data_IF_002672101507
#
_entry.id   IF_002672101507
#
_cell.length_a   1.000
_cell.length_b   1.000
_cell.length_c   1.000
_cell.angle_alpha   90.00
_cell.angle_beta   90.00
_cell.angle_gamma   90.00
#
_symmetry.space_group_name_H-M   'P 1'
#
loop_
_entity.id
_entity.type
_entity.pdbx_description
1 polymer ?
#
# COMPACT_ATOMS: atom_id res chain seq x y z
N UNK A 1 6.17 1.36 7.52
CA UNK A 1 6.81 0.87 6.63
C UNK A 1 6.23 -0.79 5.92
N UNK A 2 5.94 -0.76 5.13
CA UNK A 2 4.86 -1.65 4.35
C UNK A 2 5.94 -2.76 3.93
N UNK A 3 5.17 -4.08 4.11
CA UNK A 3 5.61 -5.73 4.11
C UNK A 3 5.42 -6.35 2.97
N UNK A 4 5.62 -7.31 2.45
CA UNK A 4 4.87 -8.01 1.45
C UNK A 4 4.05 -8.66 1.80
N UNK A 5 2.84 -8.77 1.70
CA UNK A 5 1.49 -9.20 1.93
C UNK A 5 0.67 -8.35 3.06
N UNK A 6 1.07 -6.95 3.13
CA UNK A 6 0.41 -6.00 3.94
C UNK A 6 -0.87 -5.83 3.32
N UNK A 7 -2.16 -5.78 3.87
CA UNK A 7 -3.22 -5.34 3.28
C UNK A 7 -3.07 -3.53 3.62
N UNK A 8 -3.42 -2.93 2.24
CA UNK A 8 -3.58 -1.44 2.49
C UNK A 8 -4.85 -0.66 1.38
N UNK A 9 -5.00 0.39 1.79
CA UNK A 9 -6.45 0.85 1.17
C UNK A 9 -5.57 1.97 0.51
N UNK A 10 -6.31 2.22 -0.68
CA UNK A 10 -5.63 3.24 -1.40
C UNK A 10 -7.34 3.89 -1.65
N UNK A 11 -7.07 5.33 -1.44
CA UNK A 11 -8.87 6.65 -1.04
C UNK A 11 -9.36 6.43 -2.56
N UNK A 12 -8.50 6.47 -3.77
CA UNK A 12 -9.22 6.72 -4.93
C UNK A 12 -9.64 5.09 -5.46
N UNK A 13 -8.98 4.41 -4.92
CA UNK A 13 -8.67 2.80 -5.76
C UNK A 13 -9.24 1.64 -4.41
N UNK A 14 -9.49 1.70 -3.52
CA UNK A 14 -9.98 0.75 -2.52
C UNK A 14 -9.01 0.14 -2.04
N UNK A 15 -9.04 -1.37 -1.33
CA UNK A 15 -8.13 -2.05 -0.84
C UNK A 15 -7.30 -3.22 -1.83
N UNK A 16 -6.22 -3.28 -1.16
CA UNK A 16 -5.01 -4.21 -2.04
C UNK A 16 -4.09 -4.44 -1.18
N UNK A 17 -2.80 -4.97 -2.00
CA UNK A 17 -1.79 -5.86 -1.18
C UNK A 17 -0.60 -5.53 -1.91
N UNK A 18 0.39 -5.21 -0.55
CA UNK A 18 1.49 -5.05 -1.29
C UNK A 18 2.69 -6.32 -1.87
N UNK A 19 2.59 -6.57 -2.85
CA UNK A 19 3.11 -7.65 -4.10
C UNK A 19 4.33 -7.80 -3.61
N UNK A 20 5.12 -6.48 -3.57
CA UNK A 20 6.57 -6.62 -4.10
C UNK A 20 7.09 -5.56 -3.25
N UNK A 21 8.15 -5.28 -3.34
CA UNK A 21 9.07 -4.54 -3.16
C UNK A 21 10.43 -3.70 -3.96
N UNK A 22 10.53 -3.02 -4.56
CA UNK A 22 11.10 -2.83 -5.62
C UNK A 22 12.37 -1.56 -5.94
N UNK A 23 13.73 -1.64 -6.06
CA UNK A 23 14.64 -0.46 -5.71
C UNK A 23 14.92 -0.55 -7.23
N UNK A 24 14.81 1.26 -7.24
CA UNK A 24 14.87 1.71 -8.75
C UNK A 24 15.72 2.74 -8.61
N UNK A 25 16.54 3.27 -10.08
CA UNK A 25 18.03 4.33 -10.12
C UNK A 25 19.26 3.97 -9.34
N UNK A 26 20.07 4.64 -10.15
CA UNK A 26 21.19 4.56 -8.67
C UNK A 26 21.61 5.07 -7.37
N UNK A 27 20.47 5.71 -6.72
CA UNK A 27 20.12 6.32 -5.75
C UNK A 27 19.18 5.39 -4.51
N UNK A 28 19.04 3.72 -5.64
CA UNK A 28 18.29 2.61 -4.88
C UNK A 28 16.72 3.22 -3.71
N UNK A 29 16.02 4.11 -4.78
CA UNK A 29 14.85 4.45 -4.45
C UNK A 29 13.91 3.28 -4.14
N UNK A 30 13.30 3.41 -2.87
CA UNK A 30 12.25 2.34 -3.01
C UNK A 30 10.91 2.50 -3.36
N UNK A 31 10.39 1.62 -4.43
CA UNK A 31 9.20 1.75 -4.23
C UNK A 31 8.35 0.41 -4.14
N UNK A 32 7.16 0.52 -3.55
CA UNK A 32 5.84 -0.41 -3.32
C UNK A 32 5.14 -0.94 -4.24
N UNK A 33 5.08 -2.31 -4.55
CA UNK A 33 4.28 -2.38 -5.70
C UNK A 33 2.74 -2.81 -5.00
N UNK A 34 1.99 -2.40 -5.67
CA UNK A 34 0.75 -2.69 -4.94
C UNK A 34 -0.39 -3.06 -5.89
N UNK A 35 -0.73 -4.36 -5.74
CA UNK A 35 -1.94 -4.81 -6.38
C UNK A 35 -3.51 -4.62 -5.41
N UNK A 36 -3.94 -3.67 -6.23
CA UNK A 36 -5.59 -3.22 -5.71
C UNK A 36 -6.39 -4.57 -6.38
N UNK A 37 -7.27 -4.83 -5.72
CA UNK A 37 -7.99 -5.70 -6.15
C UNK A 37 -9.64 -5.35 -7.06
N UNK A 38 -9.34 -3.94 -7.06
CA UNK A 38 -10.82 -2.98 -7.87
C UNK A 38 -9.67 -3.01 -9.37
N UNK A 39 -10.55 -3.82 -10.26
CA UNK A 39 -9.60 -3.30 -11.79
C UNK A 39 -8.48 -4.25 -11.96
N UNK A 40 -8.13 -5.00 -11.16
CA UNK A 40 -6.84 -5.93 -10.83
C UNK A 40 -5.71 -5.08 -11.83
N UNK A 41 -5.46 -3.95 -10.86
CA UNK A 41 -4.56 -2.46 -11.01
C UNK A 41 -3.30 -2.81 -10.00
N UNK A 42 -2.11 -2.74 -10.79
CA UNK A 42 -0.84 -2.62 -9.99
C UNK A 42 -0.06 -1.41 -10.45
N UNK A 43 0.15 -0.77 -9.21
CA UNK A 43 0.50 0.54 -8.84
C UNK A 43 1.68 0.73 -8.00
N UNK A 44 2.66 1.38 -8.70
CA UNK A 44 4.35 1.32 -7.84
C UNK A 44 3.84 2.94 -7.19
N UNK A 45 4.38 2.80 -6.17
CA UNK A 45 4.14 3.69 -4.72
C UNK A 45 5.66 4.09 -4.47
N UNK A 46 6.53 5.26 -4.45
CA UNK A 46 7.31 5.69 -3.88
C UNK A 46 7.34 5.68 -2.84
N UNK A 47 8.12 5.01 -1.95
CA UNK A 47 8.21 4.46 -0.05
C UNK A 47 7.85 6.14 0.32
N UNK A 48 8.84 6.89 -0.37
CA UNK A 48 8.94 8.29 0.40
C UNK A 48 7.72 9.00 0.72
N UNK A 49 6.74 8.69 -0.89
CA UNK A 49 5.17 9.62 -0.67
C UNK A 49 4.01 8.62 -0.51
N UNK A 50 4.32 7.39 0.12
CA UNK A 50 3.30 6.28 0.07
C UNK A 50 2.20 7.29 1.19
N UNK A 51 2.68 8.09 2.35
CA UNK A 51 1.81 8.72 3.34
C UNK A 51 1.12 9.75 2.85
N UNK A 52 1.83 10.51 1.89
CA UNK A 52 1.46 11.39 1.23
C UNK A 52 0.15 11.14 0.25
N UNK A 53 0.70 10.29 -0.43
CA UNK A 53 -0.79 9.76 -1.60
C UNK A 53 -2.16 9.21 -0.90
N UNK A 54 -1.83 9.42 0.66
CA UNK A 54 -3.00 8.81 1.61
C UNK A 54 -2.89 6.75 1.52
N UNK A 55 -2.61 6.16 1.27
CA UNK A 55 -2.26 5.02 1.38
C UNK A 55 -1.94 4.74 3.20
N UNK A 56 -3.06 3.67 3.62
CA UNK A 56 -2.68 3.53 4.73
C UNK A 56 -3.10 1.94 4.91
N UNK A 57 -2.83 1.41 6.35
CA UNK A 57 -2.74 -0.05 6.45
C UNK A 57 -4.30 -0.94 6.89
N UNK A 58 -4.84 -1.50 6.80
CA UNK A 58 -5.65 -2.08 7.04
C UNK A 58 -6.10 -2.10 8.65
N UNK A 59 -7.01 -2.01 8.84
CA UNK A 59 -7.39 -2.12 10.64
C UNK A 59 -7.15 -3.23 10.94
N UNK A 60 -6.90 -3.02 12.02
CA UNK A 60 -7.17 -5.13 12.54
C UNK A 60 -8.44 -5.29 13.25
N UNK A 61 -9.27 -6.36 13.41
CA UNK A 61 -10.38 -6.99 13.61
C UNK A 61 -10.89 -6.48 15.31
N UNK A 62 -9.81 -6.57 15.94
CA UNK A 62 -9.35 -5.94 17.40
C UNK A 62 -10.20 -4.03 17.26
N UNK A 63 -9.68 -3.39 16.32
CA UNK A 63 -9.70 -2.11 16.21
C UNK A 63 -11.15 -1.66 15.22
N UNK A 64 -11.53 -2.61 14.49
CA UNK A 64 -12.59 -2.42 14.27
C UNK A 64 -14.07 -1.98 15.81
N UNK A 65 -13.82 -2.65 16.64
CA UNK A 65 -15.22 -1.99 18.03
C UNK A 65 -14.50 -0.54 18.35
N UNK A 66 -13.45 -0.30 17.95
CA UNK A 66 -13.28 1.24 18.15
C UNK A 66 -13.89 2.16 17.36
N UNK A 67 -14.49 1.75 16.37
CA UNK A 67 -15.20 2.69 14.86
C UNK A 67 -16.66 2.38 14.58
N UNK A 68 -17.05 1.04 15.29
CA UNK A 68 -18.56 1.25 15.33
C UNK A 68 -19.11 1.76 16.23
#
# INVERSE_FOLDING_TARGET
MFQIGDRVVHPMHGAGIVEALERRGEKNEVYYVLRLFAGNLKVLVPADKVEMIGVRRVISEAEIAKVL
#
